data_IF_916639327151
#
_entry.id   IF_916639327151
#
_cell.length_a   1.000
_cell.length_b   1.000
_cell.length_c   1.000
_cell.angle_alpha   90.00
_cell.angle_beta   90.00
_cell.angle_gamma   90.00
#
_symmetry.space_group_name_H-M   'P 1'
#
loop_
_entity.id
_entity.type
_entity.pdbx_description
1 polymer ?
#
# COMPACT_ATOMS: atom_id res chain seq x y z
N UNK A 1 27.72 66.30 -52.88
CA UNK A 1 26.55 66.03 -53.66
C UNK A 1 25.45 65.16 -52.55
N UNK A 2 24.18 65.63 -52.40
CA UNK A 2 23.36 65.44 -51.48
C UNK A 2 22.86 63.88 -51.35
N UNK A 3 23.01 63.41 -49.80
CA UNK A 3 22.29 62.16 -49.49
C UNK A 3 21.37 62.20 -48.80
N UNK A 4 19.97 61.21 -48.93
CA UNK A 4 18.78 62.01 -48.18
C UNK A 4 18.54 61.01 -47.15
N UNK A 5 18.18 61.65 -45.92
CA UNK A 5 18.36 60.64 -45.12
C UNK A 5 16.51 60.63 -44.66
N UNK A 6 16.46 59.22 -44.75
CA UNK A 6 15.00 59.12 -44.20
C UNK A 6 14.58 58.52 -42.80
N UNK A 7 14.01 59.27 -42.16
CA UNK A 7 13.35 59.03 -40.76
C UNK A 7 12.53 57.91 -41.16
N UNK A 8 12.88 56.67 -40.12
CA UNK A 8 11.03 56.14 -39.96
C UNK A 8 10.06 56.52 -38.92
N UNK A 9 9.17 56.91 -38.62
CA UNK A 9 8.66 56.96 -37.53
C UNK A 9 7.92 55.92 -36.90
N UNK A 10 8.18 55.59 -35.84
CA UNK A 10 7.78 54.24 -34.87
C UNK A 10 6.09 54.72 -34.28
N UNK A 11 5.60 54.24 -34.85
CA UNK A 11 3.85 54.21 -34.77
C UNK A 11 3.50 53.68 -32.68
N UNK A 12 4.25 53.95 -31.93
CA UNK A 12 3.69 53.23 -30.59
C UNK A 12 2.14 53.00 -30.82
N UNK A 13 1.31 51.79 -30.73
CA UNK A 13 0.22 51.87 -30.47
C UNK A 13 0.22 51.20 -29.15
N UNK A 14 -0.79 52.24 -27.91
CA UNK A 14 -0.98 51.79 -26.86
C UNK A 14 -1.99 50.97 -26.77
N UNK A 15 -2.26 49.69 -26.51
CA UNK A 15 -3.47 49.08 -26.17
C UNK A 15 -3.79 48.81 -24.80
N UNK A 16 -4.61 49.31 -24.40
CA UNK A 16 -5.79 49.64 -23.04
C UNK A 16 -5.72 48.47 -22.43
N UNK A 17 -4.65 48.65 -21.25
CA UNK A 17 -4.96 47.25 -19.99
C UNK A 17 -5.96 47.57 -19.53
N UNK A 18 -7.02 46.51 -20.17
CA UNK A 18 -8.18 46.39 -19.08
C UNK A 18 -7.99 45.69 -17.55
N UNK A 19 -8.07 46.23 -16.69
CA UNK A 19 -8.01 45.81 -15.42
C UNK A 19 -9.45 44.99 -15.12
N UNK A 20 -8.96 43.65 -15.19
CA UNK A 20 -9.49 42.77 -14.45
C UNK A 20 -9.88 42.92 -13.25
N UNK A 21 -11.11 43.19 -12.37
CA UNK A 21 -11.45 42.76 -11.22
C UNK A 21 -11.58 41.35 -11.07
N UNK A 22 -10.74 41.40 -10.11
CA UNK A 22 -10.74 39.87 -9.57
C UNK A 22 -12.41 40.01 -8.68
N UNK A 23 -12.70 39.20 -9.22
CA UNK A 23 -14.08 38.62 -8.37
C UNK A 23 -13.03 38.01 -6.97
N UNK A 24 -13.70 38.30 -5.81
CA UNK A 24 -13.48 36.99 -5.01
C UNK A 24 -14.09 35.90 -5.05
N UNK A 25 -13.40 34.65 -5.58
CA UNK A 25 -14.40 33.45 -5.80
C UNK A 25 -14.36 33.31 -4.23
N UNK A 26 -15.29 32.89 -3.68
CA UNK A 26 -15.48 31.94 -2.63
C UNK A 26 -15.19 30.75 -2.62
N UNK A 27 -13.85 30.55 -1.57
CA UNK A 27 -13.26 29.21 -0.91
C UNK A 27 -14.11 28.13 -1.56
N UNK A 28 -14.39 27.48 -2.82
CA UNK A 28 -14.74 26.07 -3.52
C UNK A 28 -13.84 25.17 -2.83
N UNK A 29 -14.07 24.65 -1.79
CA UNK A 29 -13.48 23.37 -1.39
C UNK A 29 -13.16 23.10 -2.29
N UNK A 30 -11.62 22.64 -2.77
CA UNK A 30 -11.52 21.32 -3.38
C UNK A 30 -12.04 19.87 -2.99
N UNK A 31 -13.44 19.60 -3.91
CA UNK A 31 -13.72 18.44 -3.62
C UNK A 31 -13.09 17.13 -3.88
N UNK A 32 -12.56 16.69 -2.66
CA UNK A 32 -11.19 15.74 -3.24
C UNK A 32 -12.12 14.43 -3.95
N UNK A 33 -12.02 13.47 -4.89
CA UNK A 33 -12.42 12.81 -5.62
C UNK A 33 -12.56 11.50 -4.46
N UNK A 34 -13.72 10.74 -4.30
CA UNK A 34 -13.94 9.71 -3.58
C UNK A 34 -12.71 8.79 -3.83
N UNK A 35 -11.57 8.10 -3.16
CA UNK A 35 -10.90 6.92 -3.22
C UNK A 35 -11.61 5.87 -3.47
N UNK A 36 -12.23 4.72 -4.53
CA UNK A 36 -12.87 4.14 -4.84
C UNK A 36 -11.24 3.18 -5.20
N UNK A 37 -10.55 2.50 -4.50
CA UNK A 37 -9.25 1.47 -4.67
C UNK A 37 -9.37 0.21 -4.40
N UNK A 38 -8.77 -0.64 -5.01
CA UNK A 38 -9.12 -1.77 -4.87
C UNK A 38 -7.08 -2.53 -4.70
N UNK A 39 -6.55 -3.34 -3.88
CA UNK A 39 -5.57 -4.18 -3.65
C UNK A 39 -5.87 -5.48 -4.66
N UNK A 40 -4.55 -5.79 -5.02
CA UNK A 40 -4.18 -6.55 -6.28
C UNK A 40 -3.15 -7.28 -5.43
N UNK A 41 -3.50 -8.89 -5.28
CA UNK A 41 -2.60 -9.02 -4.41
C UNK A 41 -1.70 -10.02 -5.15
N UNK A 42 -0.01 -10.27 -4.83
CA UNK A 42 0.76 -11.18 -5.83
C UNK A 42 1.52 -12.46 -4.63
N UNK A 43 0.80 -11.98 -3.84
CA UNK A 43 1.93 -13.32 -2.35
C UNK A 43 0.85 -14.85 -2.90
N UNK A 44 1.27 -15.49 -2.90
CA UNK A 44 0.96 -17.11 -2.91
C UNK A 44 0.70 -17.04 -3.77
N UNK A 45 0.13 -15.80 -4.66
CA UNK A 45 -0.59 -16.03 -6.15
C UNK A 45 -1.62 -16.12 -5.77
N UNK A 46 -2.43 -14.85 -5.19
CA UNK A 46 -3.83 -14.48 -4.22
C UNK A 46 -4.89 -14.64 -5.69
N UNK A 47 -4.28 -13.08 -5.76
CA UNK A 47 -5.31 -12.51 -6.99
C UNK A 47 -4.60 -12.65 -8.72
N UNK A 48 -3.15 -12.65 -8.35
CA UNK A 48 -2.51 -12.66 -9.61
C UNK A 48 -0.93 -13.19 -9.52
N UNK A 49 -0.38 -14.30 -10.35
CA UNK A 49 -0.91 -15.01 -11.32
C UNK A 49 -1.82 -16.48 -11.25
N UNK A 50 -1.66 -16.54 -9.55
CA UNK A 50 -2.87 -17.49 -10.07
C UNK A 50 -2.31 -19.15 -9.73
N UNK A 51 -0.98 -18.94 -10.04
CA UNK A 51 -0.15 -20.09 -10.50
C UNK A 51 0.06 -20.49 -11.71
N UNK A 52 -0.99 -19.73 -13.16
CA UNK A 52 -0.32 -19.32 -14.11
C UNK A 52 1.17 -19.44 -14.53
N UNK A 53 1.48 -20.01 -15.44
CA UNK A 53 3.02 -19.83 -15.78
C UNK A 53 2.93 -19.55 -17.17
N UNK A 54 2.49 -19.46 -18.00
CA UNK A 54 2.50 -19.11 -19.23
C UNK A 54 2.37 -17.26 -19.51
N UNK A 55 3.77 -17.15 -19.64
CA UNK A 55 3.44 -15.07 -19.23
C UNK A 55 2.74 -14.70 -20.65
N UNK A 56 2.11 -15.38 -21.55
CA UNK A 56 1.20 -14.71 -22.70
C UNK A 56 -0.37 -14.77 -21.48
N UNK A 57 -0.52 -15.68 -20.93
CA UNK A 57 -1.77 -15.83 -20.24
C UNK A 57 -1.75 -14.52 -19.37
N UNK A 58 -0.59 -14.51 -17.93
CA UNK A 58 -0.65 -13.65 -17.80
C UNK A 58 -0.25 -12.31 -17.87
N UNK A 59 0.56 -12.36 -18.91
CA UNK A 59 0.01 -10.62 -19.40
C UNK A 59 -1.22 -10.43 -19.73
N UNK A 60 -2.14 -11.35 -20.60
CA UNK A 60 -3.42 -10.96 -20.65
C UNK A 60 -4.41 -11.25 -19.40
N UNK A 61 -4.96 -11.85 -19.34
CA UNK A 61 -5.07 -11.85 -17.49
C UNK A 61 -4.67 -10.72 -16.58
N UNK A 62 -3.85 -10.09 -16.36
CA UNK A 62 -3.70 -8.81 -15.72
C UNK A 62 -4.05 -7.39 -16.61
N UNK A 63 -3.74 -7.47 -17.41
CA UNK A 63 -4.22 -6.28 -18.63
C UNK A 63 -6.13 -6.35 -18.81
N UNK A 64 -6.63 -7.73 -18.57
CA UNK A 64 -7.91 -7.42 -18.26
C UNK A 64 -8.66 -7.29 -16.85
N UNK A 65 -7.93 -8.12 -16.12
CA UNK A 65 -8.26 -7.62 -14.53
C UNK A 65 -8.41 -6.39 -14.35
N UNK A 66 -7.15 -5.08 -14.56
CA UNK A 66 -7.10 -4.09 -14.64
C UNK A 66 -8.06 -3.23 -15.30
N UNK A 67 -8.46 -3.27 -16.40
CA UNK A 67 -9.32 -2.55 -17.04
C UNK A 67 -10.70 -3.14 -16.38
N UNK A 68 -11.23 -4.45 -15.96
CA UNK A 68 -12.45 -4.67 -15.74
C UNK A 68 -12.71 -4.35 -14.55
N UNK A 69 -11.52 -3.56 -13.59
CA UNK A 69 -11.93 -2.72 -12.33
C UNK A 69 -12.16 -1.96 -12.56
N UNK A 70 -11.50 -0.92 -13.69
CA UNK A 70 -11.80 0.33 -13.75
C UNK A 70 -12.91 0.36 -14.45
N UNK A 71 -13.49 -0.59 -15.19
CA UNK A 71 -14.69 -0.39 -15.48
C UNK A 71 -15.83 -0.47 -14.44
N UNK A 72 -15.67 -1.54 -13.55
CA UNK A 72 -16.08 -1.30 -12.53
C UNK A 72 -16.70 -0.35 -11.43
N UNK A 73 -14.99 0.88 -12.04
CA UNK A 73 -15.45 2.14 -11.01
C UNK A 73 -14.56 2.83 -10.64
N UNK A 74 -13.56 1.58 -10.04
CA UNK A 74 -12.86 1.87 -9.21
C UNK A 74 -11.24 2.67 -10.17
N UNK A 75 -10.91 3.33 -8.87
CA UNK A 75 -10.10 4.73 -9.61
C UNK A 75 -8.62 4.38 -8.96
N UNK A 76 -7.68 3.51 -8.40
CA UNK A 76 -6.92 3.25 -7.75
C UNK A 76 -6.80 2.06 -7.49
N UNK A 77 -5.23 1.02 -8.03
CA UNK A 77 -5.02 0.30 -7.87
C UNK A 77 -3.55 0.34 -6.85
N UNK A 78 -3.90 -0.44 -6.22
CA UNK A 78 -2.83 -1.29 -4.89
C UNK A 78 -2.11 -2.31 -5.36
N UNK A 79 -1.17 -2.49 -6.52
CA UNK A 79 -0.71 -3.77 -7.00
C UNK A 79 0.36 -4.16 -5.90
N UNK A 80 0.38 -5.24 -5.43
CA UNK A 80 1.71 -5.91 -4.62
C UNK A 80 2.81 -6.56 -5.69
N UNK A 81 4.01 -5.57 -5.46
CA UNK A 81 5.22 -5.45 -6.64
C UNK A 81 6.40 -6.31 -5.38
N UNK A 82 6.13 -6.41 -4.48
CA UNK A 82 7.13 -7.13 -3.56
C UNK A 82 6.13 -8.13 -2.30
N UNK A 83 6.48 -8.74 -2.93
CA UNK A 83 5.42 -9.87 -1.21
C UNK A 83 6.18 -10.69 -0.60
N UNK A 84 7.55 -11.31 -1.07
CA UNK A 84 8.39 -12.41 -0.55
C UNK A 84 10.11 -11.91 -0.60
N UNK A 85 10.55 -10.51 -0.33
CA UNK A 85 11.60 -9.91 -0.72
C UNK A 85 12.04 -10.36 -2.14
N UNK A 86 10.78 -10.32 -2.87
CA UNK A 86 11.04 -11.07 -4.73
C UNK A 86 10.41 -9.92 -5.07
N UNK A 87 10.22 -9.90 -6.80
CA UNK A 87 9.68 -8.68 -7.39
C UNK A 87 8.73 -9.28 -8.86
N UNK A 88 8.17 -8.37 -8.80
CA UNK A 88 6.83 -8.34 -9.69
C UNK A 88 7.40 -7.39 -10.83
N UNK A 89 8.60 -6.88 -10.78
CA UNK A 89 9.41 -5.74 -12.04
C UNK A 89 10.87 -6.28 -12.36
N UNK A 90 10.92 -5.31 -12.99
CA UNK A 90 12.43 -5.78 -13.81
C UNK A 90 13.31 -4.80 -12.62
N UNK A 91 13.67 -5.80 -11.67
CA UNK A 91 14.61 -5.00 -10.35
C UNK A 91 16.11 -5.74 -10.62
N UNK A 92 17.09 -4.82 -10.27
CA UNK A 92 18.57 -4.56 -9.98
C UNK A 92 18.72 -5.21 -8.56
N UNK A 93 18.02 -5.30 -7.58
CA UNK A 93 17.72 -5.31 -6.41
C UNK A 93 17.25 -6.75 -5.50
N UNK A 94 16.33 -7.27 -6.43
CA UNK A 94 15.38 -8.03 -5.64
C UNK A 94 15.36 -9.04 -6.97
N UNK A 95 15.46 -10.43 -6.62
CA UNK A 95 15.03 -11.60 -7.40
C UNK A 95 13.39 -11.32 -8.20
N UNK A 96 13.27 -12.05 -9.48
CA UNK A 96 12.07 -12.27 -9.30
C UNK A 96 11.00 -13.38 -9.14
N UNK A 97 9.80 -12.75 -8.89
CA UNK A 97 9.31 -13.73 -8.16
C UNK A 97 9.02 -14.83 -8.87
N UNK A 98 9.05 -15.87 -7.84
CA UNK A 98 8.60 -17.81 -8.16
C UNK A 98 7.20 -17.32 -8.62
N UNK A 99 6.33 -17.07 -8.36
CA UNK A 99 4.66 -16.80 -8.51
C UNK A 99 4.64 -16.67 -10.24
N UNK A 100 5.63 -15.90 -10.34
CA UNK A 100 5.60 -15.53 -12.33
C UNK A 100 6.21 -16.82 -13.30
N UNK A 101 6.97 -17.69 -12.19
CA UNK A 101 8.08 -18.45 -13.75
C UNK A 101 7.53 -20.24 -12.97
N UNK A 102 7.42 -20.03 -11.16
CA UNK A 102 7.60 -21.23 -10.60
C UNK A 102 9.14 -21.29 -9.99
N UNK A 103 9.68 -20.38 -10.59
CA UNK A 103 11.33 -20.85 -10.36
C UNK A 103 11.32 -19.04 -10.04
N UNK A 104 12.39 -18.74 -8.59
CA UNK A 104 13.10 -17.44 -8.18
C UNK A 104 13.56 -17.13 -8.76
N UNK A 105 13.77 -15.80 -9.07
CA UNK A 105 15.00 -14.76 -10.19
C UNK A 105 15.03 -16.11 -11.56
N UNK A 106 13.88 -16.06 -11.93
CA UNK A 106 13.66 -16.85 -13.49
C UNK A 106 12.87 -15.49 -13.91
N UNK A 107 13.80 -15.02 -14.90
CA UNK A 107 12.59 -14.09 -16.36
C UNK A 107 11.70 -14.42 -16.60
N UNK A 108 10.50 -13.55 -16.36
CA UNK A 108 9.24 -14.35 -16.89
C UNK A 108 9.05 -13.68 -18.38
N UNK A 109 9.94 -13.21 -19.05
CA UNK A 109 10.20 -12.27 -20.12
C UNK A 109 9.36 -11.33 -20.42
N UNK A 110 8.43 -10.53 -19.26
CA UNK A 110 7.74 -9.22 -19.52
C UNK A 110 7.50 -8.88 -18.11
N UNK A 111 7.47 -7.55 -18.02
CA UNK A 111 7.83 -6.74 -16.74
C UNK A 111 6.19 -6.27 -16.41
N UNK A 112 6.07 -7.49 -15.31
CA UNK A 112 4.08 -6.67 -14.71
C UNK A 112 4.02 -5.38 -14.19
N UNK A 113 4.82 -4.67 -13.51
CA UNK A 113 4.59 -3.66 -13.01
C UNK A 113 4.62 -2.54 -14.47
N UNK A 114 5.20 -2.26 -15.25
CA UNK A 114 5.38 -1.98 -16.09
C UNK A 114 4.43 -1.58 -17.08
N UNK A 115 3.57 -2.69 -17.40
CA UNK A 115 2.16 -3.65 -17.92
C UNK A 115 1.02 -2.83 -17.03
N UNK A 116 1.36 -3.12 -15.93
CA UNK A 116 0.28 -2.57 -14.82
C UNK A 116 -0.04 -0.67 -14.47
N UNK A 117 1.16 -0.26 -14.71
CA UNK A 117 1.38 1.26 -14.80
C UNK A 117 0.36 1.57 -16.22
N UNK A 118 1.16 1.16 -17.02
CA UNK A 118 0.13 1.57 -18.83
C UNK A 118 -0.98 1.36 -18.46
N UNK A 119 -1.46 0.44 -18.07
CA UNK A 119 -3.09 -0.09 -18.63
C UNK A 119 -3.95 0.22 -17.57
N UNK A 120 -3.32 0.65 -16.21
CA UNK A 120 -3.83 1.45 -15.02
C UNK A 120 -4.09 2.89 -15.32
N UNK A 121 -2.86 4.18 -16.10
CA UNK A 121 -2.94 5.26 -16.35
C UNK A 121 -4.13 5.04 -17.62
N UNK A 122 -4.38 4.34 -18.82
CA UNK A 122 -4.65 4.16 -19.86
C UNK A 122 -6.09 4.09 -19.66
N UNK A 123 -6.54 3.60 -18.63
CA UNK A 123 -8.24 2.89 -17.70
C UNK A 123 -8.35 4.37 -17.16
N UNK A 124 -7.42 6.01 -16.36
CA UNK A 124 -8.37 6.61 -15.48
C UNK A 124 -7.60 5.57 -14.20
N UNK A 125 -6.82 5.27 -13.82
CA UNK A 125 -6.96 4.95 -12.61
C UNK A 125 -5.77 5.36 -11.89
N UNK A 126 -5.39 5.35 -10.64
CA UNK A 126 -3.72 5.92 -10.19
C UNK A 126 -3.62 4.53 -9.29
N UNK A 127 -1.96 3.88 -10.03
CA UNK A 127 -1.51 2.96 -9.63
C UNK A 127 -0.58 3.20 -8.35
N UNK A 128 -0.68 2.28 -6.87
CA UNK A 128 0.46 2.12 -6.33
C UNK A 128 1.11 1.19 -5.92
N UNK A 129 2.66 1.19 -6.14
CA UNK A 129 3.20 0.21 -5.59
C UNK A 129 3.21 -0.32 -4.54
N UNK A 130 2.71 -1.44 -3.86
CA UNK A 130 2.92 -2.23 -2.55
C UNK A 130 3.57 -2.94 -2.48
N UNK A 131 4.66 -2.94 -1.45
CA UNK A 131 5.41 -2.97 -0.64
C UNK A 131 5.08 -3.72 0.29
N UNK A 132 5.70 -5.31 0.68
CA UNK A 132 5.83 -6.02 2.21
C UNK A 132 6.89 -5.41 2.72
N UNK A 133 7.16 -4.71 3.91
CA UNK A 133 8.28 -4.19 4.10
C UNK A 133 9.17 -5.16 4.63
N UNK A 134 8.93 -6.22 5.42
CA UNK A 134 9.76 -6.75 6.44
C UNK A 134 9.49 -8.82 6.16
N UNK A 135 8.30 -8.97 5.59
CA UNK A 135 8.69 -10.47 5.07
C UNK A 135 9.60 -10.78 3.99
N UNK A 136 10.28 -11.72 4.56
CA UNK A 136 11.11 -12.16 3.58
C UNK A 136 10.87 -13.78 2.63
N UNK A 137 9.85 -14.35 3.97
CA UNK A 137 8.87 -16.00 3.55
C UNK A 137 7.83 -16.28 4.26
N UNK A 138 7.06 -16.75 4.24
CA UNK A 138 5.78 -17.48 4.79
C UNK A 138 6.31 -18.88 5.14
N UNK A 139 7.13 -19.36 4.52
CA UNK A 139 7.46 -20.74 5.21
C UNK A 139 9.01 -21.32 4.39
N UNK A 140 9.68 -21.53 5.85
CA UNK A 140 10.81 -22.15 5.22
C UNK A 140 11.11 -23.60 4.45
N UNK A 141 10.56 -24.68 3.57
CA UNK A 141 10.36 -25.21 3.22
C UNK A 141 10.76 -24.59 1.26
N UNK A 142 10.95 -23.71 1.02
CA UNK A 142 11.03 -23.02 -0.24
C UNK A 142 12.37 -22.88 -0.79
N UNK A 143 12.75 -23.23 -2.17
CA UNK A 143 13.85 -23.16 -2.51
C UNK A 143 13.95 -21.23 -2.84
N UNK A 144 14.86 -20.58 -2.70
CA UNK A 144 15.44 -19.22 -2.67
C UNK A 144 16.21 -18.81 -3.59
N UNK A 145 16.36 -18.00 -4.78
CA UNK A 145 17.63 -17.37 -5.40
C UNK A 145 18.65 -17.24 -4.73
N UNK A 146 19.45 -16.91 -5.21
CA UNK A 146 20.90 -16.88 -4.70
C UNK A 146 20.98 -15.37 -4.32
N UNK A 147 19.96 -14.75 -5.32
CA UNK A 147 20.38 -13.33 -4.92
C UNK A 147 19.25 -12.97 -4.23
N UNK A 148 18.60 -13.39 -3.24
CA UNK A 148 17.83 -13.20 -2.13
C UNK A 148 18.54 -12.92 -0.84
N UNK A 149 17.60 -11.82 -0.44
CA UNK A 149 18.15 -11.11 0.88
C UNK A 149 18.36 -12.78 1.56
N UNK A 150 17.96 -12.99 2.14
CA UNK A 150 18.04 -14.39 2.98
C UNK A 150 19.71 -14.91 2.67
N UNK A 151 19.71 -15.19 1.29
CA UNK A 151 20.70 -15.66 1.34
C UNK A 151 22.30 -14.82 1.14
N UNK A 152 22.18 -13.48 0.73
CA UNK A 152 23.10 -12.47 0.56
C UNK A 152 23.67 -11.82 1.92
N UNK A 153 22.29 -11.66 2.86
CA UNK A 153 22.37 -10.81 4.23
C UNK A 153 21.68 -11.88 5.26
N UNK A 154 22.39 -13.38 5.78
CA UNK A 154 21.56 -14.02 6.54
C UNK A 154 21.49 -13.38 7.75
N UNK A 155 21.91 -12.29 8.39
CA UNK A 155 22.58 -11.67 9.59
C UNK A 155 21.26 -10.41 9.68
N UNK A 156 20.54 -10.30 8.85
CA UNK A 156 19.49 -9.32 8.57
C UNK A 156 18.30 -9.87 8.96
N UNK A 157 17.99 -11.32 9.03
CA UNK A 157 16.53 -11.93 8.66
C UNK A 157 16.68 -12.89 9.89
N UNK A 158 15.44 -12.82 10.30
CA UNK A 158 15.17 -13.61 11.70
C UNK A 158 13.90 -14.93 11.41
N UNK A 159 13.88 -16.19 11.64
CA UNK A 159 13.13 -16.94 11.83
C UNK A 159 12.09 -16.43 13.21
N UNK A 160 10.92 -16.26 13.02
CA UNK A 160 9.84 -16.40 13.86
C UNK A 160 8.39 -17.18 13.49
N UNK A 161 8.49 -17.91 14.61
CA UNK A 161 7.26 -19.03 14.06
C UNK A 161 7.17 -19.52 12.72
N UNK A 162 7.99 -20.25 12.11
CA UNK A 162 8.50 -21.10 10.92
C UNK A 162 7.71 -19.83 9.86
N UNK A 163 8.18 -18.50 10.08
CA UNK A 163 8.44 -17.36 8.69
C UNK A 163 9.63 -16.74 9.19
N UNK A 164 9.95 -15.98 8.11
CA UNK A 164 11.21 -14.80 7.83
C UNK A 164 10.79 -13.36 7.99
N UNK A 165 11.40 -12.50 8.27
CA UNK A 165 11.44 -11.78 8.59
C UNK A 165 13.26 -11.13 9.05
N UNK A 166 12.87 -9.77 7.81
CA UNK A 166 13.97 -9.00 7.85
C UNK A 166 13.92 -7.86 9.58
N UNK A 167 15.06 -7.66 10.35
CA UNK A 167 14.74 -6.89 11.18
C UNK A 167 14.91 -5.38 10.83
N UNK A 168 14.10 -4.47 11.69
CA UNK A 168 14.15 -3.37 11.24
C UNK A 168 14.65 -2.28 12.28
N UNK A 169 15.40 -3.21 13.39
CA UNK A 169 16.68 -2.51 14.16
C UNK A 169 17.79 -2.51 13.45
N UNK A 170 17.92 -2.95 12.67
CA UNK A 170 19.06 -2.87 11.33
C UNK A 170 19.04 -1.44 10.74
N UNK A 171 19.61 -0.82 10.66
CA UNK A 171 20.37 0.33 9.52
C UNK A 171 20.01 0.20 8.34
N UNK A 172 20.77 -0.79 7.75
CA UNK A 172 21.40 -1.61 6.45
C UNK A 172 19.58 -1.96 5.72
N UNK A 173 19.19 -2.79 6.56
CA UNK A 173 17.80 -3.22 6.27
C UNK A 173 16.69 -1.77 5.82
N UNK A 174 17.11 -1.01 6.91
CA UNK A 174 16.09 0.28 6.60
C UNK A 174 16.37 0.58 5.32
N UNK A 175 18.04 0.83 4.79
CA UNK A 175 18.31 1.89 3.80
C UNK A 175 18.19 0.96 2.57
N UNK A 176 18.19 -0.71 2.58
CA UNK A 176 17.70 -1.49 1.80
C UNK A 176 16.25 -1.51 0.78
N UNK A 177 15.59 -1.29 2.17
CA UNK A 177 14.22 -0.79 1.72
C UNK A 177 13.78 0.49 0.98
N UNK A 178 14.55 1.39 1.13
CA UNK A 178 14.77 2.93 0.79
C UNK A 178 14.59 2.11 -0.71
N UNK A 179 16.65 1.71 -0.89
CA UNK A 179 17.05 1.45 -2.17
C UNK A 179 16.01 0.79 -2.78
N UNK A 180 15.31 -0.06 -2.61
CA UNK A 180 13.97 -0.72 -3.35
C UNK A 180 12.93 0.06 -3.76
N UNK A 181 12.56 1.28 -3.12
CA UNK A 181 11.37 2.41 -2.77
C UNK A 181 11.58 3.01 -4.01
N UNK A 182 13.28 4.01 -4.01
CA UNK A 182 14.24 4.52 -5.17
C UNK A 182 14.35 3.84 -6.57
N UNK A 183 14.41 2.47 -6.40
CA UNK A 183 14.16 1.88 -7.46
C UNK A 183 12.79 1.81 -8.55
N UNK A 184 11.95 1.64 -7.82
CA UNK A 184 10.31 1.72 -8.02
C UNK A 184 10.27 2.84 -8.65
N UNK A 185 10.50 4.09 -8.10
CA UNK A 185 10.05 5.33 -8.02
C UNK A 185 10.67 5.88 -9.14
N UNK A 186 11.84 5.44 -9.54
CA UNK A 186 12.98 5.83 -10.38
C UNK A 186 12.32 5.01 -12.10
N UNK A 187 12.01 3.82 -11.58
CA UNK A 187 11.94 3.08 -13.30
C UNK A 187 10.65 3.40 -13.88
N UNK A 188 9.24 3.18 -12.67
CA UNK A 188 7.95 3.28 -12.64
C UNK A 188 7.76 4.53 -12.96
N UNK A 189 6.85 4.68 -13.57
CA UNK A 189 5.58 5.91 -13.47
C UNK A 189 4.38 5.43 -12.37
N UNK A 190 5.01 5.08 -11.20
CA UNK A 190 3.72 4.67 -9.89
C UNK A 190 3.09 6.11 -9.37
N UNK A 191 1.92 6.32 -9.03
CA UNK A 191 1.81 7.74 -8.32
C UNK A 191 1.87 7.12 -7.14
N UNK A 192 2.10 6.06 -6.52
CA UNK A 192 2.63 5.98 -4.94
C UNK A 192 3.39 4.90 -4.58
N UNK A 193 3.89 5.07 -3.29
CA UNK A 193 4.06 4.11 -2.48
C UNK A 193 3.43 3.34 -1.42
N UNK A 194 3.16 2.14 -1.13
CA UNK A 194 2.24 1.29 -0.25
C UNK A 194 2.91 0.57 0.29
N UNK A 195 2.57 -0.21 1.83
CA UNK A 195 3.05 -0.22 2.97
C UNK A 195 1.64 -1.09 3.49
N UNK A 196 2.04 -2.46 3.73
CA UNK A 196 0.97 -2.90 4.61
C UNK A 196 1.66 -2.92 6.32
N UNK A 197 0.46 -3.99 6.85
CA UNK A 197 0.79 -4.06 8.48
C UNK A 197 1.83 -5.29 8.45
N UNK A 198 2.29 -5.80 7.87
CA UNK A 198 3.36 -6.71 7.88
C UNK A 198 4.76 -5.84 8.71
N UNK A 199 4.74 -5.73 9.70
CA UNK A 199 5.85 -5.05 10.63
C UNK A 199 6.32 -6.12 11.31
N UNK A 200 7.09 -5.77 13.03
CA UNK A 200 7.23 -7.02 13.57
C UNK A 200 6.26 -8.17 14.16
N UNK A 201 6.46 -9.42 13.78
CA UNK A 201 5.61 -10.53 14.40
C UNK A 201 4.43 -10.43 15.42
N UNK A 202 3.31 -10.68 14.67
CA UNK A 202 2.37 -10.91 16.00
C UNK A 202 2.64 -11.97 16.65
N UNK A 203 2.39 -11.53 17.87
CA UNK A 203 2.88 -12.19 19.34
C UNK A 203 4.09 -12.13 19.79
N UNK A 204 5.24 -11.32 19.09
CA UNK A 204 6.41 -10.46 19.76
C UNK A 204 6.11 -10.29 20.83
N UNK A 205 4.94 -9.42 21.13
CA UNK A 205 5.18 -8.60 22.26
C UNK A 205 4.51 -8.91 23.41
N UNK A 206 3.89 -10.51 23.83
CA UNK A 206 3.30 -11.51 24.16
C UNK A 206 4.36 -12.66 24.56
N UNK A 207 5.65 -12.58 23.62
CA UNK A 207 6.51 -13.69 24.01
C UNK A 207 7.30 -13.47 25.10
N UNK A 208 7.33 -14.25 26.01
CA UNK A 208 8.07 -13.96 27.22
C UNK A 208 9.39 -14.76 27.40
N UNK A 209 9.72 -15.64 26.34
CA UNK A 209 10.75 -16.31 25.88
C UNK A 209 12.27 -15.35 25.54
N UNK A 210 13.20 -15.65 26.14
CA UNK A 210 14.70 -14.74 26.51
C UNK A 210 14.98 -14.73 25.06
N UNK A 211 15.77 -13.86 24.46
CA UNK A 211 16.94 -13.86 23.81
C UNK A 211 17.67 -15.14 23.02
N UNK A 212 18.24 -15.92 24.07
CA UNK A 212 18.79 -17.17 23.85
C UNK A 212 17.55 -18.06 23.64
N UNK A 213 16.59 -17.59 23.76
CA UNK A 213 16.21 -19.52 23.45
C UNK A 213 15.85 -19.67 22.26
N UNK A 214 15.19 -20.85 21.97
CA UNK A 214 15.29 -21.12 20.39
C UNK A 214 14.25 -20.80 19.67
N UNK A 215 14.32 -20.03 18.64
CA UNK A 215 13.16 -19.96 17.92
C UNK A 215 12.24 -18.37 18.83
N UNK A 216 12.90 -17.78 19.25
CA UNK A 216 12.82 -16.40 19.89
C UNK A 216 13.30 -15.74 18.96
N UNK A 217 12.88 -13.89 18.48
CA UNK A 217 13.29 -13.03 18.57
C UNK A 217 14.58 -12.51 19.31
N UNK A 218 15.81 -13.10 18.34
CA UNK A 218 17.27 -11.92 19.09
C UNK A 218 17.55 -10.77 18.54
N UNK A 219 17.16 -9.77 18.84
CA UNK A 219 17.32 -8.24 18.41
C UNK A 219 18.69 -7.54 19.71
N UNK A 220 19.15 -8.84 20.31
CA UNK A 220 20.19 -7.65 21.36
C UNK A 220 20.68 -7.24 20.73
N UNK A 221 21.67 -7.85 20.31
CA UNK A 221 23.01 -7.22 19.53
C UNK A 221 22.87 -5.80 19.06
N UNK A 222 21.76 -5.76 18.32
CA UNK A 222 21.15 -4.44 17.49
C UNK A 222 20.77 -3.62 18.38
N UNK A 223 19.64 -4.01 19.52
CA UNK A 223 19.13 -3.27 20.68
C UNK A 223 20.61 -2.75 21.55
N UNK A 224 21.78 -3.21 21.78
CA UNK A 224 23.12 -2.99 22.28
C UNK A 224 23.46 -1.79 21.52
N UNK A 225 23.59 -2.32 20.31
CA UNK A 225 24.47 -1.35 19.36
C UNK A 225 23.67 0.11 19.23
N UNK A 226 22.12 0.28 19.24
CA UNK A 226 21.56 1.40 18.70
C UNK A 226 20.44 1.43 19.40
N UNK A 227 20.10 1.33 20.39
CA UNK A 227 19.04 1.28 21.99
C UNK A 227 19.20 2.99 21.97
N UNK A 228 20.41 3.44 22.21
CA UNK A 228 20.20 5.04 22.56
C UNK A 228 19.88 5.33 23.76
N UNK A 229 19.83 4.02 24.48
CA UNK A 229 19.38 4.39 26.01
C UNK A 229 17.45 4.56 26.30
N UNK A 230 16.77 4.11 24.81
CA UNK A 230 15.58 3.63 25.15
C UNK A 230 15.20 2.57 25.87
N UNK A 231 14.12 2.31 26.58
CA UNK A 231 13.55 0.78 26.38
C UNK A 231 13.50 0.08 25.58
N UNK A 232 13.24 -1.39 25.10
CA UNK A 232 13.36 -2.45 24.37
C UNK A 232 12.23 -2.29 23.43
N UNK A 233 10.98 -1.93 24.23
CA UNK A 233 9.79 -2.02 23.72
C UNK A 233 9.85 -0.32 23.07
N UNK A 234 10.21 0.66 23.62
CA UNK A 234 9.92 2.17 22.54
C UNK A 234 11.27 1.91 21.44
N UNK A 235 12.25 1.60 21.55
CA UNK A 235 13.38 1.46 20.39
C UNK A 235 12.71 0.14 19.91
N UNK A 236 11.88 -0.48 19.64
CA UNK A 236 11.33 -1.76 18.72
C UNK A 236 9.95 -0.67 18.08
N UNK A 237 9.32 0.12 18.67
CA UNK A 237 8.05 1.37 18.00
C UNK A 237 9.34 2.40 16.81
N UNK A 238 10.62 2.79 17.92
CA UNK A 238 11.43 3.89 16.72
C UNK A 238 12.08 3.08 15.58
N UNK A 239 12.38 2.16 16.19
CA UNK A 239 12.50 1.38 14.40
C UNK A 239 11.73 1.37 13.62
N UNK A 240 10.02 0.78 13.40
CA UNK A 240 9.28 1.10 12.58
C UNK A 240 8.74 2.62 12.35
N UNK A 241 8.99 3.32 13.08
CA UNK A 241 9.06 4.87 12.96
C UNK A 241 10.35 5.00 11.70
N UNK A 242 11.21 4.75 11.69
CA UNK A 242 12.57 4.68 10.74
C UNK A 242 11.89 4.15 10.01
N UNK A 243 11.63 3.01 9.99
CA UNK A 243 11.44 2.27 8.29
C UNK A 243 10.27 3.39 7.11
N UNK A 244 9.18 3.83 8.33
CA UNK A 244 7.95 4.86 7.56
C UNK A 244 8.85 6.00 7.07
N UNK A 245 9.57 6.31 7.86
CA UNK A 245 9.77 8.48 7.67
C UNK A 245 10.62 7.84 6.72
N UNK A 246 11.50 6.94 6.65
CA UNK A 246 12.85 6.81 5.32
C UNK A 246 11.55 6.39 4.24
N UNK A 247 10.98 5.53 4.16
CA UNK A 247 10.48 5.21 2.79
C UNK A 247 9.32 6.81 2.05
N UNK A 248 8.93 7.23 2.97
CA UNK A 248 8.16 8.61 3.14
C UNK A 248 8.78 9.50 2.63
N UNK A 249 10.18 10.10 2.94
CA UNK A 249 11.37 10.68 2.26
C UNK A 249 12.01 10.26 1.41
N UNK A 250 12.19 8.98 0.93
CA UNK A 250 12.42 8.48 0.07
C UNK A 250 11.49 8.68 -1.26
N UNK A 251 10.45 8.49 -1.04
CA UNK A 251 9.41 8.59 -1.97
C UNK A 251 9.35 10.07 -2.19
N UNK A 252 9.54 11.12 -1.40
CA UNK A 252 9.25 12.31 -2.03
C UNK A 252 10.24 13.53 -2.56
N UNK A 253 11.88 12.66 -2.18
CA UNK A 253 12.85 12.93 -2.92
C UNK A 253 13.19 12.56 -4.22
N UNK A 254 12.56 11.43 -4.53
CA UNK A 254 12.46 10.90 -5.35
C UNK A 254 11.34 11.79 -6.77
N UNK A 255 10.46 11.24 -6.27
CA UNK A 255 9.20 11.97 -6.87
C UNK A 255 8.44 12.92 -5.88
N UNK A 256 8.50 14.19 -6.24
CA UNK A 256 7.77 15.03 -5.68
C UNK A 256 6.13 15.23 -5.16
N UNK A 257 5.39 14.28 -6.33
CA UNK A 257 4.29 14.49 -6.11
C UNK A 257 3.25 13.20 -6.12
N UNK A 258 4.65 11.91 -6.04
CA UNK A 258 3.98 10.61 -5.17
C UNK A 258 3.88 10.93 -4.04
N UNK A 259 2.53 9.80 -3.77
CA UNK A 259 2.25 9.56 -2.04
C UNK A 259 2.81 8.23 -1.23
N UNK A 260 3.19 8.56 -0.29
CA UNK A 260 3.29 7.23 0.57
C UNK A 260 2.21 7.16 1.70
N UNK A 261 1.98 5.83 1.75
CA UNK A 261 0.66 5.98 2.55
C UNK A 261 0.63 4.06 2.95
N UNK A 262 -0.01 3.64 4.64
CA UNK A 262 0.22 2.78 4.89
C UNK A 262 -1.19 2.10 5.42
N UNK A 263 -1.16 1.00 5.33
CA UNK A 263 -2.42 -0.34 5.46
C UNK A 263 -2.33 -0.87 6.74
N UNK A 264 -2.47 -0.10 7.90
CA UNK A 264 -2.36 -0.87 9.41
C UNK A 264 -3.05 -1.54 9.28
N UNK A 265 -2.96 -2.28 10.54
CA UNK A 265 -4.10 -3.47 11.37
C UNK A 265 -5.83 -2.16 11.38
N UNK A 266 -6.87 -3.10 11.26
CA UNK A 266 -8.27 -1.79 11.28
C UNK A 266 -8.20 -1.46 12.76
N UNK A 267 -7.53 -1.82 13.58
CA UNK A 267 -7.52 -1.19 14.55
C UNK A 267 -6.46 -0.94 15.16
N UNK A 268 -5.90 0.29 16.05
CA UNK A 268 -4.81 0.90 16.67
C UNK A 268 -4.48 0.23 17.75
N UNK A 269 -5.14 -0.13 18.38
CA UNK A 269 -4.58 -1.26 19.51
C UNK A 269 -3.62 -3.03 18.75
N UNK A 270 -4.47 -3.41 17.75
CA UNK A 270 -3.99 -4.20 17.25
C UNK A 270 -2.51 -4.10 15.97
N UNK A 271 -2.59 -2.90 15.85
CA UNK A 271 -1.13 -2.46 15.15
C UNK A 271 0.18 -2.19 16.06
N UNK A 272 -0.26 -1.63 16.98
CA UNK A 272 0.50 -1.55 18.56
C UNK A 272 1.22 -2.82 18.50
N UNK A 273 0.56 -3.45 18.89
CA UNK A 273 1.14 -4.72 19.13
C UNK A 273 2.23 -5.47 18.18
N UNK A 274 2.28 -4.90 16.66
CA UNK A 274 3.60 -4.96 16.46
C UNK A 274 4.07 -3.95 16.13
N UNK A 275 4.62 -3.26 17.10
CA UNK A 275 5.46 -1.85 17.21
C UNK A 275 5.50 -1.21 16.13
N UNK A 276 3.71 -1.06 16.05
CA UNK A 276 3.60 0.13 14.66
C UNK A 276 2.59 0.91 15.53
N UNK A 277 2.64 2.18 15.39
CA UNK A 277 1.78 3.08 15.78
C UNK A 277 1.41 4.43 14.85
N UNK A 278 0.38 4.35 14.20
CA UNK A 278 -0.08 5.19 13.14
C UNK A 278 -0.23 6.41 13.93
N UNK A 279 -0.68 6.91 15.02
CA UNK A 279 -0.85 8.35 15.68
C UNK A 279 0.37 9.00 15.21
N UNK A 280 1.86 7.79 15.61
CA UNK A 280 3.40 8.85 15.65
C UNK A 280 3.58 9.30 14.47
N UNK A 281 3.37 8.09 13.07
CA UNK A 281 3.14 8.50 11.89
C UNK A 281 2.52 10.37 11.99
N UNK A 282 1.40 10.19 11.82
CA UNK A 282 0.39 11.34 11.52
C UNK A 282 1.28 12.35 12.29
N UNK A 283 1.83 11.97 13.66
CA UNK A 283 2.20 13.36 14.09
C UNK A 283 3.49 13.93 13.66
N UNK A 284 4.07 13.10 13.25
CA UNK A 284 5.60 13.30 12.50
C UNK A 284 5.66 13.86 10.85
N UNK A 285 4.17 13.80 10.54
CA UNK A 285 4.33 13.60 8.96
C UNK A 285 4.58 12.91 8.30
N UNK A 286 5.13 11.61 8.62
CA UNK A 286 5.62 10.52 8.05
C UNK A 286 4.19 9.84 6.83
N UNK A 287 3.50 9.86 6.38
CA UNK A 287 2.70 9.59 5.97
C UNK A 287 1.38 10.30 4.99
N UNK A 288 2.05 10.38 4.03
CA UNK A 288 0.26 11.24 3.48
C UNK A 288 -1.23 10.95 3.31
N UNK A 289 -1.13 9.60 3.22
CA UNK A 289 -2.29 8.90 3.83
C UNK A 289 -2.66 7.39 4.67
N UNK A 290 -3.43 6.97 5.25
CA UNK A 290 -3.40 6.38 6.40
C UNK A 290 -4.79 5.04 5.75
N UNK A 291 -4.96 3.71 5.35
CA UNK A 291 -5.60 2.63 4.97
C UNK A 291 -6.05 1.98 5.83
N UNK A 292 -6.16 1.73 6.84
CA UNK A 292 -6.32 0.87 7.92
C UNK A 292 -7.69 -0.19 7.37
N UNK A 293 -7.10 -1.89 7.93
CA UNK A 293 -8.18 -2.82 7.06
C UNK A 293 -9.15 -3.42 7.82
N UNK A 294 -10.10 -2.61 7.83
CA UNK A 294 -11.40 -2.67 8.93
C UNK A 294 -12.26 -3.77 8.34
N UNK A 295 -11.80 -4.64 8.56
CA UNK A 295 -12.51 -6.47 8.03
C UNK A 295 -13.39 -7.12 8.97
N UNK A 296 -14.03 -6.06 9.89
CA UNK A 296 -15.67 -6.95 10.47
C UNK A 296 -16.90 -5.88 9.92
N UNK A 297 -17.81 -6.85 10.37
CA UNK A 297 -18.94 -6.20 9.60
C UNK A 297 -19.63 -5.41 11.09
N UNK A 298 -21.40 -4.25 10.42
CA UNK A 298 -21.34 -3.71 10.67
C UNK A 298 -22.21 -4.17 12.34
N UNK A 299 -23.04 -5.86 11.83
CA UNK A 299 -23.94 -6.29 12.87
C UNK A 299 -22.94 -7.14 14.05
N UNK A 300 -22.06 -7.06 13.79
CA UNK A 300 -20.52 -7.37 14.86
C UNK A 300 -20.93 -7.20 16.47
N UNK A 301 -21.33 -7.76 17.02
CA UNK A 301 -22.14 -7.27 18.75
C UNK A 301 -20.93 -6.41 19.94
N UNK A 302 -19.33 -7.04 19.26
CA UNK A 302 -18.51 -6.54 20.03
C UNK A 302 -17.62 -5.04 19.61
N UNK A 303 -16.71 -4.96 20.24
CA UNK A 303 -16.16 -3.56 20.19
C UNK A 303 -15.47 -3.89 19.23
N UNK A 304 -15.44 -4.39 18.17
CA UNK A 304 -14.78 -4.82 16.92
C UNK A 304 -15.70 -4.26 15.95
N UNK A 305 -16.73 -4.17 16.26
CA UNK A 305 -18.14 -3.84 15.11
C UNK A 305 -16.99 -2.51 14.04
N UNK A 306 -17.91 -2.87 12.95
CA UNK A 306 -16.85 -1.82 12.29
C UNK A 306 -17.13 -0.30 12.02
N UNK A 307 -18.85 0.15 12.30
CA UNK A 307 -18.47 2.07 12.94
C UNK A 307 -18.19 2.21 14.22
N UNK A 308 -17.72 1.40 15.47
CA UNK A 308 -17.07 1.63 16.34
C UNK A 308 -15.10 1.61 15.85
N UNK A 309 -14.83 1.07 15.16
CA UNK A 309 -13.56 1.10 14.52
C UNK A 309 -13.57 2.08 13.49
N UNK A 310 -14.31 2.42 12.59
CA UNK A 310 -14.10 3.37 12.28
C UNK A 310 -14.14 4.58 12.89
N UNK A 311 -14.75 5.17 13.78
CA UNK A 311 -14.84 5.97 14.89
C UNK A 311 -13.58 5.93 15.51
N UNK A 312 -12.89 5.21 16.00
CA UNK A 312 -11.41 5.16 16.17
C UNK A 312 -10.82 6.10 15.57
N UNK A 313 -10.56 5.36 14.37
CA UNK A 313 -9.96 6.60 13.61
C UNK A 313 -9.84 8.39 13.68
N UNK A 314 -11.28 8.32 13.99
CA UNK A 314 -11.00 9.84 13.86
C UNK A 314 -10.26 10.86 14.56
N UNK A 315 -10.01 9.95 15.56
CA UNK A 315 -8.70 10.74 16.32
C UNK A 315 -7.91 10.76 16.42
N UNK A 316 -7.35 9.61 15.26
CA UNK A 316 -6.00 9.44 14.86
C UNK A 316 -5.58 10.59 13.66
N UNK A 317 -6.65 10.74 13.12
CA UNK A 317 -6.57 11.33 11.69
C UNK A 317 -6.16 13.01 12.01
N UNK A 318 -5.70 14.13 11.92
CA UNK A 318 -5.52 15.14 11.71
C UNK A 318 -5.38 15.77 10.73
N UNK A 319 -6.20 16.00 9.60
CA UNK A 319 -6.23 16.34 8.44
C UNK A 319 -5.88 15.73 7.30
N UNK A 320 -5.15 14.70 7.37
CA UNK A 320 -4.49 13.76 6.19
C UNK A 320 -5.67 12.66 5.71
N UNK A 321 -5.50 11.91 4.17
CA UNK A 321 -6.39 11.41 4.05
C UNK A 321 -6.65 9.99 4.54
N UNK A 322 -7.87 9.76 4.80
CA UNK A 322 -8.21 8.32 5.37
C UNK A 322 -9.06 7.31 4.52
N UNK A 323 -8.42 6.08 3.97
CA UNK A 323 -9.34 5.25 3.43
C UNK A 323 -9.06 4.44 4.16
N UNK A 324 -11.02 3.41 3.73
CA UNK A 324 -11.29 2.55 4.62
C UNK A 324 -11.05 1.11 3.94
N UNK A 325 -10.17 0.31 4.49
CA UNK A 325 -10.04 -1.05 4.07
C UNK A 325 -11.13 -2.25 4.07
N UNK A 326 -11.78 -2.83 3.16
CA UNK A 326 -12.83 -3.72 3.21
C UNK A 326 -12.74 -5.16 2.69
N UNK A 327 -13.14 -5.80 3.31
CA UNK A 327 -13.33 -7.25 3.60
C UNK A 327 -13.96 -7.81 2.17
N UNK A 328 -13.70 -7.39 1.37
CA UNK A 328 -15.07 -8.46 0.01
C UNK A 328 -14.46 -9.58 -0.05
N UNK A 329 -13.33 -10.17 0.48
CA UNK A 329 -13.07 -11.54 0.57
C UNK A 329 -14.11 -12.56 1.57
N UNK A 330 -14.68 -11.86 2.71
CA UNK A 330 -15.44 -12.21 3.38
C UNK A 330 -16.76 -13.21 3.44
N UNK A 331 -17.21 -12.20 1.43
CA UNK A 331 -18.30 -12.54 1.39
C UNK A 331 -18.25 -14.25 0.40
N UNK A 332 -17.09 -14.68 1.11
CA UNK A 332 -16.94 -16.40 0.11
C UNK A 332 -17.51 -17.27 1.44
N UNK A 333 -18.66 -18.11 0.36
CA UNK A 333 -19.25 -19.17 1.41
C UNK A 333 -18.05 -20.14 2.31
N UNK A 334 -16.93 -20.21 1.66
CA UNK A 334 -15.80 -21.23 2.63
C UNK A 334 -15.38 -20.36 3.79
N UNK A 335 -15.71 -19.08 4.32
CA UNK A 335 -15.34 -17.88 5.15
C UNK A 335 -17.09 -18.05 6.22
N UNK A 336 -17.92 -18.32 5.66
CA UNK A 336 -19.27 -18.13 6.28
C UNK A 336 -18.84 -19.62 7.40
N UNK A 337 -18.84 -20.61 6.54
CA UNK A 337 -18.67 -21.66 7.52
C UNK A 337 -17.75 -21.81 9.29
N UNK A 338 -16.63 -20.61 8.84
CA UNK A 338 -15.79 -20.82 9.70
C UNK A 338 -15.72 -19.71 10.51
N UNK A 339 -16.72 -18.49 10.35
CA UNK A 339 -16.52 -17.61 11.01
C UNK A 339 -17.45 -17.21 12.32
N UNK A 340 -17.35 -16.35 13.13
CA UNK A 340 -18.06 -15.83 13.81
C UNK A 340 -19.16 -14.69 13.44
N UNK A 341 -18.65 -13.82 12.06
CA UNK A 341 -18.78 -12.94 11.63
C UNK A 341 -19.61 -13.12 10.47
N UNK A 342 -21.61 -13.07 10.45
CA UNK A 342 -22.31 -13.51 9.67
C UNK A 342 -22.24 -12.02 8.84
N UNK A 343 -22.41 -11.20 9.03
CA UNK A 343 -22.98 -9.64 8.54
C UNK A 343 -22.13 -9.81 6.84
N UNK A 344 -21.06 -10.83 6.35
CA UNK A 344 -20.68 -10.88 5.36
C UNK A 344 -21.42 -11.57 4.32
N UNK A 345 -22.43 -12.73 4.69
CA UNK A 345 -22.89 -13.40 4.05
C UNK A 345 -24.06 -12.69 3.11
N UNK A 346 -24.33 -11.21 3.64
CA UNK A 346 -25.11 -10.39 2.56
C UNK A 346 -24.51 -9.92 2.01
N UNK A 347 -24.68 -8.92 0.40
CA UNK A 347 -23.99 -8.19 0.00
C UNK A 347 -23.89 -7.11 0.24
N UNK A 348 -25.46 -6.60 0.54
CA UNK A 348 -25.55 -5.06 1.04
C UNK A 348 -24.74 -4.84 2.84
N UNK A 349 -24.00 -5.58 3.28
CA UNK A 349 -22.82 -5.17 3.91
C UNK A 349 -22.04 -4.22 3.54
N UNK A 350 -21.82 -4.36 2.62
CA UNK A 350 -20.86 -3.71 1.87
C UNK A 350 -21.47 -2.05 1.40
N UNK A 351 -22.51 -2.07 0.39
CA UNK A 351 -23.28 -1.00 0.32
C UNK A 351 -23.52 -0.30 2.14
N UNK A 352 -24.04 -0.46 3.06
CA UNK A 352 -23.99 0.24 4.21
C UNK A 352 -22.81 0.48 5.03
N UNK A 353 -21.54 0.25 4.65
CA UNK A 353 -20.44 -0.08 4.78
C UNK A 353 -19.49 1.24 4.09
N UNK A 354 -19.74 1.75 2.97
CA UNK A 354 -19.58 2.30 2.25
C UNK A 354 -20.39 3.76 2.69
N UNK A 355 -21.68 3.88 2.88
CA UNK A 355 -22.47 4.51 3.68
C UNK A 355 -21.83 5.42 4.58
N UNK A 356 -21.67 4.70 5.51
CA UNK A 356 -21.04 5.05 6.88
C UNK A 356 -19.79 6.16 6.68
N UNK A 357 -18.80 5.49 5.52
CA UNK A 357 -17.34 5.64 5.42
C UNK A 357 -17.40 7.14 4.26
N UNK A 358 -18.98 7.29 3.57
CA UNK A 358 -19.36 9.00 3.12
C UNK A 358 -19.47 9.77 4.01
N UNK A 359 -20.74 9.01 4.88
CA UNK A 359 -21.28 10.09 5.93
C UNK A 359 -20.35 10.18 7.41
N UNK A 360 -19.60 9.63 7.52
CA UNK A 360 -18.61 9.80 8.51
C UNK A 360 -17.90 11.58 8.65
N UNK A 361 -17.63 11.94 7.92
CA UNK A 361 -17.11 13.80 7.36
C UNK A 361 -15.33 13.39 7.31
N UNK A 362 -15.31 12.37 7.67
CA UNK A 362 -13.52 12.43 8.25
C UNK A 362 -12.35 11.51 7.37
N UNK A 363 -13.03 10.75 6.41
CA UNK A 363 -12.94 9.46 5.72
C UNK A 363 -12.90 9.49 4.29
N UNK A 364 -12.13 9.34 3.33
CA UNK A 364 -12.08 10.13 1.95
C UNK A 364 -12.67 9.31 1.21
N UNK A 365 -12.56 7.67 1.30
CA UNK A 365 -12.91 6.77 0.23
C UNK A 365 -12.35 5.42 0.97
N UNK A 366 -13.03 4.40 -0.19
CA UNK A 366 -12.59 3.49 0.57
C UNK A 366 -11.98 2.07 -0.59
N UNK A 367 -11.03 0.96 0.05
CA UNK A 367 -10.36 0.38 -0.85
C UNK A 367 -10.96 -1.55 -0.50
N UNK A 368 -10.80 -1.64 -1.54
CA UNK A 368 -11.88 -3.62 -1.51
C UNK A 368 -10.20 -4.53 -1.39
N UNK A 369 -10.55 -5.22 -0.68
CA UNK A 369 -9.74 -6.94 -0.27
C UNK A 369 -10.81 -7.58 -0.63
N UNK A 370 -10.23 -8.17 -1.68
CA UNK A 370 -9.32 -8.02 -2.85
C UNK A 370 -9.85 -8.26 -4.38
N UNK A 371 -8.90 -8.05 -5.32
CA UNK A 371 -9.35 -7.83 -6.70
C UNK A 371 -9.94 -8.75 -7.31
N UNK A 372 -9.54 -10.27 -6.83
CA UNK A 372 -10.23 -11.20 -7.44
C UNK A 372 -11.91 -11.53 -7.08
N UNK A 373 -12.02 -11.37 -5.85
CA UNK A 373 -13.45 -11.32 -5.15
C UNK A 373 -14.22 -10.61 -5.75
N UNK A 374 -13.63 -8.97 -5.92
CA UNK A 374 -14.59 -8.45 -7.36
C UNK A 374 -14.75 -8.94 -8.76
N UNK A 375 -14.03 -9.09 -8.97
CA UNK A 375 -14.19 -9.77 -10.39
C UNK A 375 -14.88 -11.23 -10.73
N UNK A 376 -14.60 -11.86 -10.02
CA UNK A 376 -15.39 -13.75 -9.85
C UNK A 376 -16.82 -13.72 -8.89
N UNK A 377 -16.94 -12.32 -8.00
CA UNK A 377 -18.64 -12.68 -7.63
C UNK A 377 -19.20 -11.88 -7.92
N UNK A 378 -19.75 -12.31 -8.99
CA UNK A 378 -20.89 -11.78 -9.79
C UNK A 378 -22.08 -11.10 -8.99
N UNK A 379 -22.65 -11.08 -7.94
CA UNK A 379 -23.63 -11.13 -6.86
C UNK A 379 -22.75 -9.81 -6.29
N UNK A 380 -21.73 -9.91 -6.22
CA UNK A 380 -20.57 -8.52 -5.22
C UNK A 380 -20.23 -7.38 -6.50
N UNK A 381 -20.58 -8.16 -7.82
CA UNK A 381 -19.87 -7.59 -9.07
C UNK A 381 -21.22 -6.61 -9.15
N UNK A 382 -22.08 -7.07 -9.55
CA UNK A 382 -23.38 -6.79 -9.69
C UNK A 382 -23.64 -5.44 -8.19
N UNK A 383 -23.81 -6.10 -7.43
CA UNK A 383 -24.06 -4.91 -5.92
C UNK A 383 -23.23 -3.27 -6.11
N UNK A 384 -21.88 -3.67 -6.46
CA UNK A 384 -20.91 -2.77 -6.88
C UNK A 384 -21.37 -1.91 -7.66
N UNK A 385 -21.36 -1.91 -9.17
CA UNK A 385 -21.83 -1.09 -10.36
C UNK A 385 -23.29 -0.70 -10.08
N UNK A 386 -24.32 -1.45 -9.73
CA UNK A 386 -25.76 -1.12 -9.52
C UNK A 386 -26.21 -0.31 -8.39
N UNK A 387 -25.81 -0.38 -7.28
CA UNK A 387 -25.51 0.27 -6.03
C UNK A 387 -24.80 0.94 -5.46
N UNK A 388 -23.46 0.95 -5.94
CA UNK A 388 -22.73 1.67 -4.93
C UNK A 388 -21.73 2.69 -5.58
N UNK A 389 -21.45 2.54 -7.35
CA UNK A 389 -21.08 3.38 -7.87
C UNK A 389 -21.59 3.69 -9.21
#
# INVERSE_FOLDING_TARGET
>A
MKGLLSILLALCLASPFAAAQASSSKDEGLVMEEQRGVWLATVVGLDWPRGERSHFVQRSELISNIRDLAAMGCNTLYFQVVSEMDAMYASDILPWSRQLTGVEGMSPYFDPLSIAVRVAHDNGMAIHAWINPLRVSLSDSTFRARTQVKHEHPEWVHDYGGREYLDPGNPEVVQFLSDITREILTRYDVDGIHIDDYFYPDGLREDTRGWSEPGAWNDSTLFAAYGNGLSLEEWRFSNIDSVVTTLHRTTHEVRPQALFGVSPQGRVSNTCRLYADPRRWVAQGSVDYILPQLYWSIGRGDFAAFPKVLKEWESVMKGLPLYIGLAAYKHDPMFWRRQVDSGFRNVEEFGRQIDLVRNCGYASGHVWFRAQDLLEREDLHNHIIEEIY
#
